data_IF_229702992725
#
_entry.id   IF_229702992725
#
_cell.length_a   1.000
_cell.length_b   1.000
_cell.length_c   1.000
_cell.angle_alpha   90.00
_cell.angle_beta   90.00
_cell.angle_gamma   90.00
#
_symmetry.space_group_name_H-M   'P 1'
#
loop_
_entity.id
_entity.type
_entity.pdbx_description
1 polymer ?
#
# COMPACT_ATOMS: atom_id res chain seq x y z
N UNK A 1 24.62 25.42 -19.66
CA UNK A 1 24.36 26.07 -18.28
C UNK A 1 22.94 24.95 -17.28
N UNK A 2 22.09 25.68 -17.91
CA UNK A 2 20.72 25.56 -17.75
C UNK A 2 20.44 24.10 -17.50
N UNK A 3 20.73 23.53 -18.43
CA UNK A 3 20.53 22.20 -18.97
C UNK A 3 21.13 21.00 -17.69
N UNK A 4 22.20 21.36 -17.45
CA UNK A 4 22.96 20.73 -16.86
C UNK A 4 22.63 20.60 -15.34
N UNK A 5 21.66 21.66 -14.94
CA UNK A 5 21.46 21.86 -13.09
C UNK A 5 19.93 21.46 -13.16
N UNK A 6 19.36 21.33 -14.56
CA UNK A 6 18.08 20.68 -14.43
C UNK A 6 17.88 18.85 -14.96
N UNK A 7 18.91 18.18 -15.14
CA UNK A 7 19.77 16.78 -15.50
C UNK A 7 20.06 16.86 -13.92
N UNK A 8 20.80 17.41 -13.39
CA UNK A 8 21.85 17.02 -11.78
C UNK A 8 20.46 16.86 -10.92
N UNK A 9 18.87 17.54 -10.72
CA UNK A 9 18.20 17.99 -10.34
C UNK A 9 17.03 17.06 -10.46
N UNK A 10 16.99 16.69 -11.78
CA UNK A 10 16.17 15.19 -11.95
C UNK A 10 16.78 13.90 -11.18
N UNK A 11 17.74 13.95 -11.50
CA UNK A 11 18.86 12.67 -11.17
C UNK A 11 18.89 12.82 -9.24
N UNK A 12 18.36 14.08 -8.74
CA UNK A 12 18.46 13.55 -7.65
C UNK A 12 17.08 13.35 -7.04
N UNK A 13 16.11 13.72 -7.84
CA UNK A 13 14.48 13.20 -7.10
C UNK A 13 14.66 11.97 -7.99
N UNK A 14 14.91 11.39 -9.06
CA UNK A 14 14.77 10.37 -9.58
C UNK A 14 15.36 9.11 -8.36
N UNK A 15 16.80 9.73 -7.62
CA UNK A 15 17.45 8.51 -6.71
C UNK A 15 16.75 8.70 -5.70
N UNK A 16 15.70 9.96 -5.01
CA UNK A 16 15.30 10.04 -4.04
C UNK A 16 14.06 8.85 -3.89
N UNK A 17 12.96 9.06 -5.26
CA UNK A 17 12.45 8.28 -5.66
C UNK A 17 12.21 6.80 -5.26
N UNK A 18 13.82 6.25 -6.35
CA UNK A 18 14.01 5.66 -5.80
C UNK A 18 14.37 4.76 -3.89
N UNK A 19 14.93 5.28 -3.69
CA UNK A 19 15.17 5.46 -2.03
C UNK A 19 13.83 4.55 -1.14
N UNK A 20 12.64 5.76 -1.54
CA UNK A 20 11.84 5.73 -1.01
C UNK A 20 10.89 4.46 -1.49
N UNK A 21 10.78 4.23 -2.80
CA UNK A 21 10.23 2.73 -3.48
C UNK A 21 11.23 1.58 -2.58
N UNK A 22 12.03 1.86 -2.91
CA UNK A 22 12.94 0.37 -2.17
C UNK A 22 12.17 0.47 -0.94
N UNK A 23 12.50 1.50 0.46
CA UNK A 23 11.81 1.32 1.42
C UNK A 23 10.57 1.21 1.90
N UNK A 24 9.36 1.61 0.63
CA UNK A 24 7.89 1.07 0.45
C UNK A 24 8.23 -0.24 0.39
N UNK A 25 8.81 -1.13 -0.57
CA UNK A 25 9.40 -2.23 -0.96
C UNK A 25 9.86 -3.48 0.01
N UNK A 26 10.80 -3.15 1.06
CA UNK A 26 11.13 -3.24 2.50
C UNK A 26 10.11 -3.42 3.03
N UNK A 27 9.41 -2.30 3.58
CA UNK A 27 8.06 -2.48 4.60
C UNK A 27 7.22 -3.35 4.26
N UNK A 28 6.32 -3.56 2.55
CA UNK A 28 6.03 -4.45 1.91
C UNK A 28 6.67 -6.12 2.34
N UNK A 29 7.54 -5.94 2.31
CA UNK A 29 8.03 -7.35 2.46
C UNK A 29 7.89 -7.87 3.94
N UNK A 30 7.66 -7.06 4.85
CA UNK A 30 7.44 -7.50 6.17
C UNK A 30 6.21 -8.00 6.25
N UNK A 31 5.24 -7.79 5.86
CA UNK A 31 3.61 -8.02 5.29
C UNK A 31 3.66 -9.77 5.59
N UNK A 32 2.76 -10.35 6.24
CA UNK A 32 2.64 -11.43 6.64
C UNK A 32 1.52 -11.77 4.63
N UNK A 33 1.57 -13.25 4.36
CA UNK A 33 0.88 -13.54 3.65
C UNK A 33 -0.72 -12.87 3.58
N UNK A 34 -1.17 -13.49 4.56
CA UNK A 34 -2.37 -12.83 5.01
C UNK A 34 -2.42 -10.99 4.95
N UNK A 35 -1.58 -10.71 5.24
CA UNK A 35 -1.81 -9.65 5.14
C UNK A 35 -1.52 -8.82 4.26
N UNK A 36 -0.74 -9.32 3.33
CA UNK A 36 -0.70 -8.80 2.10
C UNK A 36 -2.22 -9.29 0.89
N UNK A 37 -2.45 -10.24 1.69
CA UNK A 37 -4.01 -10.58 0.69
C UNK A 37 -4.80 -9.34 1.14
N UNK A 38 -4.67 -8.74 2.46
CA UNK A 38 -6.06 -7.84 2.87
C UNK A 38 -5.66 -6.67 2.27
N UNK A 39 -4.35 -6.02 1.99
CA UNK A 39 -4.03 -4.47 1.74
C UNK A 39 -4.64 -4.09 0.57
N UNK A 40 -4.87 -5.36 -0.75
CA UNK A 40 -5.51 -4.61 -1.91
C UNK A 40 -7.04 -4.64 -1.52
N UNK A 41 -7.86 -5.33 -0.79
CA UNK A 41 -8.76 -5.34 -0.53
C UNK A 41 -9.31 -3.92 -0.10
N UNK A 42 -8.69 -3.48 0.93
CA UNK A 42 -8.76 -1.96 1.94
C UNK A 42 -8.22 -1.11 1.22
N UNK A 43 -7.36 -1.18 0.51
CA UNK A 43 -6.60 0.04 -0.24
C UNK A 43 -7.74 0.05 -1.95
N UNK A 44 -8.74 -0.88 -2.05
CA UNK A 44 -9.68 -0.42 -3.21
C UNK A 44 -10.94 0.14 -2.20
N UNK A 45 -11.17 0.54 -1.09
CA UNK A 45 -12.03 1.20 -0.65
C UNK A 45 -13.13 0.11 0.27
N UNK A 46 -12.69 -0.94 -0.05
CA UNK A 46 -13.70 -2.18 1.04
C UNK A 46 -14.20 -1.84 1.77
N UNK A 47 -15.42 -2.00 2.53
CA UNK A 47 -15.58 -1.68 3.44
C UNK A 47 -14.98 -2.92 4.58
N UNK A 48 -14.91 -3.19 5.83
CA UNK A 48 -13.99 -4.04 6.76
C UNK A 48 -14.98 -5.28 6.65
N UNK A 49 -16.36 -5.07 6.55
CA UNK A 49 -17.33 -6.46 6.36
C UNK A 49 -17.01 -7.01 5.21
N UNK A 50 -16.97 -6.12 4.03
CA UNK A 50 -16.54 -6.76 2.22
C UNK A 50 -15.40 -7.75 2.18
N UNK A 51 -14.43 -6.60 3.04
CA UNK A 51 -13.42 -7.50 3.22
C UNK A 51 -12.84 -8.53 3.49
N UNK A 52 -13.22 -8.72 4.67
CA UNK A 52 -13.49 -9.81 4.99
C UNK A 52 -14.33 -11.25 5.21
N UNK A 53 -15.51 -10.76 4.20
CA UNK A 53 -16.37 -11.65 3.36
C UNK A 53 -15.29 -12.21 2.26
N UNK A 54 -14.51 -11.32 1.54
CA UNK A 54 -13.82 -11.94 0.35
C UNK A 54 -12.28 -13.14 0.96
N UNK A 55 -12.65 -12.76 2.28
CA UNK A 55 -11.30 -13.38 2.51
C UNK A 55 -11.47 -14.70 3.38
N UNK A 56 -12.91 -14.68 4.16
CA UNK A 56 -13.15 -15.66 4.44
C UNK A 56 -13.19 -15.39 6.32
N UNK A 57 -12.44 -14.23 6.76
CA UNK A 57 -12.59 -14.11 8.29
C UNK A 57 -13.37 -13.26 8.96
N UNK A 58 -13.42 -13.54 10.13
CA UNK A 58 -14.35 -12.46 10.90
C UNK A 58 -14.09 -11.17 10.58
N UNK A 59 -14.98 -9.67 10.97
CA UNK A 59 -13.99 -8.52 10.69
C UNK A 59 -13.47 -8.09 11.35
N UNK A 60 -13.59 -8.83 13.03
CA UNK A 60 -12.48 -8.33 13.84
C UNK A 60 -11.26 -8.84 13.66
N UNK A 61 -10.83 -10.21 12.93
CA UNK A 61 -9.86 -10.27 12.20
C UNK A 61 -9.39 -9.73 11.22
N UNK A 62 -10.30 -9.07 10.16
CA UNK A 62 -9.53 -8.19 9.37
C UNK A 62 -8.75 -7.40 10.17
N UNK A 63 -9.63 -6.55 11.13
CA UNK A 63 -9.36 -4.84 11.50
C UNK A 63 -8.19 -6.08 12.29
N UNK A 64 -7.56 -6.33 12.95
CA UNK A 64 -6.02 -6.69 13.46
C UNK A 64 -5.50 -6.76 12.68
N UNK A 65 -5.47 -7.42 11.12
CA UNK A 65 -4.80 -7.21 10.24
C UNK A 65 -4.58 -6.38 9.67
N UNK A 66 -5.53 -4.99 9.39
CA UNK A 66 -5.56 -3.88 8.92
C UNK A 66 -4.35 -2.39 10.02
N UNK A 67 -4.85 -3.07 11.66
CA UNK A 67 -3.75 -2.80 12.46
C UNK A 67 -2.23 -3.24 12.07
N UNK A 68 -2.07 -4.36 11.99
CA UNK A 68 -0.86 -4.55 12.02
C UNK A 68 0.01 -4.34 10.46
N UNK A 69 -1.19 -3.57 9.24
CA UNK A 69 -0.37 -3.39 8.02
C UNK A 69 -0.18 -2.20 8.21
N UNK A 70 -1.00 -0.70 8.76
CA UNK A 70 -0.83 0.69 9.13
C UNK A 70 0.34 0.51 10.01
N UNK A 71 1.01 -0.32 11.18
CA UNK A 71 1.79 -0.57 11.84
C UNK A 71 3.08 -0.70 10.76
N UNK A 72 3.27 -1.59 10.00
CA UNK A 72 4.18 -2.04 9.76
C UNK A 72 4.76 -1.54 7.88
N UNK A 73 3.44 -1.08 7.60
CA UNK A 73 3.62 0.49 6.28
C UNK A 73 4.18 1.06 6.77
N UNK A 74 4.25 1.50 8.26
CA UNK A 74 4.54 2.94 8.67
C UNK A 74 3.32 4.01 8.39
N UNK A 75 2.33 3.62 8.09
CA UNK A 75 1.42 4.59 7.54
C UNK A 75 0.67 5.05 8.88
N UNK A 76 0.71 6.82 8.68
CA UNK A 76 0.23 7.96 9.42
C UNK A 76 -1.33 7.32 9.60
N UNK A 77 -2.07 7.18 7.92
CA UNK A 77 -3.58 7.52 8.03
C UNK A 77 -4.04 6.46 6.80
N UNK A 78 -4.96 5.92 6.74
CA UNK A 78 -5.65 5.35 5.41
C UNK A 78 -5.05 5.54 4.32
N UNK A 79 -5.46 7.19 4.05
CA UNK A 79 -5.11 7.82 2.66
C UNK A 79 -3.50 7.77 2.33
N UNK A 80 -2.83 7.63 3.66
CA UNK A 80 -1.15 7.82 3.26
C UNK A 80 -0.61 5.89 2.63
N UNK A 81 -1.46 5.21 3.80
CA UNK A 81 -1.32 3.46 3.36
C UNK A 81 -2.47 3.43 1.84
N UNK A 82 -3.06 3.84 1.15
CA UNK A 82 -3.42 3.94 -0.42
C UNK A 82 -2.63 4.12 -1.14
N UNK A 83 -1.71 5.56 -0.90
CA UNK A 83 -0.93 6.08 -1.35
C UNK A 83 -0.06 5.20 -1.91
N UNK A 84 1.08 4.49 -0.55
CA UNK A 84 1.75 3.57 -0.20
C UNK A 84 1.77 2.39 -1.34
N UNK A 85 -0.16 2.11 -1.57
CA UNK A 85 -0.33 0.73 -1.77
C UNK A 85 -0.10 1.24 -3.44
N UNK A 86 -0.45 2.33 -3.94
CA UNK A 86 -0.46 2.63 -5.19
C UNK A 86 1.07 3.03 -6.05
N UNK A 87 1.81 3.50 -5.02
CA UNK A 87 3.37 3.82 -5.78
C UNK A 87 3.91 2.11 -5.48
N UNK A 88 3.30 1.40 -4.55
CA UNK A 88 3.90 -0.08 -4.98
C UNK A 88 3.08 -0.81 -6.16
N UNK A 89 2.65 -0.10 -6.98
CA UNK A 89 1.66 -0.87 -7.73
C UNK A 89 1.08 -1.84 -7.58
N UNK A 90 0.66 -2.24 -6.59
CA UNK A 90 -0.38 -3.25 -5.88
C UNK A 90 -1.70 -3.16 -6.59
N UNK A 91 -2.37 -4.38 -7.45
CA UNK A 91 -3.10 -4.58 -8.30
C UNK A 91 -4.34 -4.42 -7.03
N UNK A 92 -5.15 -3.41 -7.60
CA UNK A 92 -6.41 -2.95 -6.99
C UNK A 92 -7.62 -4.57 -6.93
N UNK A 93 -8.05 -5.12 -5.91
CA UNK A 93 -9.52 -5.80 -6.05
C UNK A 93 -10.46 -5.44 -6.44
N UNK A 94 -11.38 -5.78 -7.17
CA UNK A 94 -12.32 -4.92 -7.55
C UNK A 94 -13.26 -6.04 -6.97
N UNK A 95 -14.15 -5.35 -5.87
CA UNK A 95 -14.98 -6.56 -5.29
C UNK A 95 -16.55 -6.60 -6.68
N UNK A 96 -16.66 -8.13 -6.98
CA UNK A 96 -17.68 -8.53 -7.97
C UNK A 96 -19.05 -7.76 -7.06
N UNK A 97 -19.25 -7.66 -5.86
CA UNK A 97 -20.40 -7.23 -5.76
C UNK A 97 -20.71 -5.67 -6.17
N UNK A 98 -19.50 -5.40 -6.15
CA UNK A 98 -19.18 -3.58 -6.77
C UNK A 98 -20.00 -3.44 -8.41
N UNK A 99 -20.20 -4.73 -9.17
CA UNK A 99 -21.22 -4.80 -10.38
C UNK A 99 -22.50 -4.38 -10.27
#
# INVERSE_FOLDING_TARGET
>A
MRAIYAALAQNRDARRKRGELADLHRRFSSLTPRERAVLPLVASGLLNKQAAAELGVSEVTLQIHRGRIMKKMEAGSFAELVRMAGALEIPMTQSRRAR
#
